data_IF_694376609036
#
_entry.id   IF_694376609036
#
_cell.length_a   1.000
_cell.length_b   1.000
_cell.length_c   1.000
_cell.angle_alpha   90.00
_cell.angle_beta   90.00
_cell.angle_gamma   90.00
#
_symmetry.space_group_name_H-M   'P 1'
#
loop_
_entity.id
_entity.type
_entity.pdbx_description
1 polymer ?
#
# COMPACT_ATOMS: atom_id res chain seq x y z
N UNK A 1 9.49 -0.37 26.40
CA UNK A 1 8.33 -0.41 25.54
C UNK A 1 8.40 -0.91 24.21
N UNK A 2 8.45 -2.05 23.70
CA UNK A 2 8.85 -2.34 22.41
C UNK A 2 7.82 -2.00 21.09
N UNK A 3 6.60 -1.44 21.45
CA UNK A 3 5.25 -1.10 20.68
C UNK A 3 6.17 0.81 20.23
N UNK A 4 6.59 1.41 20.89
CA UNK A 4 6.57 2.72 20.42
C UNK A 4 8.14 2.87 19.36
N UNK A 5 8.61 1.63 19.76
CA UNK A 5 10.29 0.74 19.01
C UNK A 5 9.48 0.36 17.91
N UNK A 6 8.55 -0.48 17.72
CA UNK A 6 8.24 -1.02 16.69
C UNK A 6 7.43 -0.35 15.49
N UNK A 7 6.80 1.25 16.51
CA UNK A 7 5.91 1.75 15.88
C UNK A 7 6.68 2.90 14.85
N UNK A 8 7.79 3.15 15.66
CA UNK A 8 8.53 4.69 14.48
C UNK A 8 9.38 3.92 13.57
N UNK A 9 9.45 2.79 13.30
CA UNK A 9 10.28 2.05 12.08
C UNK A 9 8.76 2.45 10.87
N UNK A 10 7.96 2.04 11.34
CA UNK A 10 6.54 2.12 10.48
C UNK A 10 6.06 3.67 10.05
N UNK A 11 6.09 4.01 10.64
CA UNK A 11 5.52 5.74 10.88
C UNK A 11 6.63 6.26 9.31
N UNK A 12 8.31 5.95 9.94
CA UNK A 12 8.82 6.24 8.86
C UNK A 12 8.89 5.92 7.19
N UNK A 13 8.40 4.55 7.23
CA UNK A 13 8.14 3.96 5.81
C UNK A 13 7.03 4.59 5.29
N UNK A 14 6.16 4.78 6.58
CA UNK A 14 4.54 5.47 5.95
C UNK A 14 4.57 6.96 5.44
N UNK A 15 5.42 7.51 6.16
CA UNK A 15 6.07 9.21 5.55
C UNK A 15 6.74 8.94 4.61
N UNK A 16 7.68 7.89 4.20
CA UNK A 16 8.82 7.77 3.22
C UNK A 16 8.05 7.39 1.63
N UNK A 17 6.64 6.63 1.93
CA UNK A 17 5.61 5.77 0.73
C UNK A 17 4.88 7.32 0.18
N UNK A 18 4.24 8.11 1.56
CA UNK A 18 3.62 9.08 1.04
C UNK A 18 4.26 10.12 0.39
N UNK A 19 5.43 10.34 0.44
CA UNK A 19 6.33 11.33 0.15
C UNK A 19 6.40 10.73 -1.26
N UNK A 20 7.23 9.54 -1.89
CA UNK A 20 7.10 9.22 -2.63
C UNK A 20 6.22 8.55 -4.00
N UNK A 21 4.59 8.72 -2.90
CA UNK A 21 3.38 8.76 -3.97
C UNK A 21 3.25 10.13 -4.49
N UNK A 22 3.47 11.13 -3.57
CA UNK A 22 3.17 12.70 -4.11
C UNK A 22 4.15 12.94 -4.75
N UNK A 23 4.87 12.55 -5.11
CA UNK A 23 6.04 13.26 -5.95
C UNK A 23 6.32 12.47 -7.53
N UNK A 24 5.42 11.34 -7.05
CA UNK A 24 5.19 10.49 -8.44
C UNK A 24 4.68 11.03 -9.60
N UNK A 25 5.60 11.25 -10.77
CA UNK A 25 4.67 11.98 -12.09
C UNK A 25 3.80 11.55 -12.51
N UNK A 26 3.96 10.09 -12.36
CA UNK A 26 2.81 9.25 -12.70
C UNK A 26 1.37 9.07 -12.36
N UNK A 27 1.47 9.30 -11.05
CA UNK A 27 0.53 9.26 -10.45
C UNK A 27 -0.52 10.66 -10.24
N UNK A 28 0.43 12.18 -10.31
CA UNK A 28 -0.39 13.01 -10.38
C UNK A 28 -0.94 13.23 -11.74
N UNK A 29 -0.54 12.72 -13.12
CA UNK A 29 -0.87 12.81 -14.27
C UNK A 29 -2.39 12.15 -14.64
N UNK A 30 -2.05 11.24 -13.59
CA UNK A 30 -3.50 9.98 -13.78
C UNK A 30 -4.67 10.08 -12.46
N UNK A 31 -3.81 10.82 -11.44
CA UNK A 31 -4.52 10.58 -10.16
C UNK A 31 -6.17 11.35 -9.88
N UNK A 32 -6.25 12.54 -10.73
CA UNK A 32 -7.66 13.12 -10.71
C UNK A 32 -8.48 12.95 -9.86
N UNK A 33 -9.14 11.25 -9.90
CA UNK A 33 -9.96 11.20 -9.91
C UNK A 33 -9.63 9.55 -8.92
N UNK A 34 -8.54 9.77 -8.26
CA UNK A 34 -8.00 8.86 -7.24
C UNK A 34 -8.68 9.24 -5.94
N UNK A 35 -9.65 8.97 -5.37
CA UNK A 35 -9.76 9.08 -4.21
C UNK A 35 -10.59 8.06 -3.28
N UNK A 36 -9.76 7.42 -2.16
CA UNK A 36 -10.66 6.35 -1.66
C UNK A 36 -9.47 6.58 -0.45
N UNK A 37 -9.75 5.51 0.32
CA UNK A 37 -8.85 4.79 1.61
C UNK A 37 -8.92 3.35 1.05
N UNK A 38 -7.65 2.62 1.50
CA UNK A 38 -7.34 1.36 1.67
C UNK A 38 -6.60 0.81 2.58
N UNK A 39 -6.38 -0.47 2.99
CA UNK A 39 -5.72 -1.24 3.63
C UNK A 39 -4.35 -1.92 2.85
N UNK A 40 -3.47 -1.41 3.49
CA UNK A 40 -2.23 -2.47 3.44
C UNK A 40 -2.12 -3.27 4.22
N UNK A 41 -2.61 -4.50 3.96
CA UNK A 41 -2.50 -4.97 5.15
C UNK A 41 -1.24 -6.47 4.79
N UNK A 42 -0.19 -6.21 5.91
CA UNK A 42 1.07 -7.14 5.72
C UNK A 42 1.38 -7.87 7.01
N UNK A 43 -0.23 -8.42 7.92
CA UNK A 43 -0.20 -9.34 8.95
C UNK A 43 0.66 -8.89 9.83
N UNK A 44 1.58 -8.73 10.09
CA UNK A 44 2.71 -8.01 11.18
C UNK A 44 2.22 -6.57 11.60
N UNK A 45 1.82 -6.04 10.66
CA UNK A 45 1.46 -4.46 10.60
C UNK A 45 0.46 -4.19 9.26
N UNK A 46 -0.46 -3.19 9.87
CA UNK A 46 -1.05 -2.47 8.93
C UNK A 46 -1.44 -1.22 8.66
N UNK A 47 -1.79 -0.98 7.15
CA UNK A 47 -1.37 0.85 7.10
C UNK A 47 -2.39 1.24 6.49
N UNK A 48 -3.56 2.08 6.64
CA UNK A 48 -4.87 2.26 6.57
C UNK A 48 -4.68 3.91 5.72
N UNK A 49 -4.50 3.63 4.09
CA UNK A 49 -3.84 4.84 3.14
C UNK A 49 -5.01 5.80 2.47
N UNK A 50 -4.77 7.11 2.80
CA UNK A 50 -5.89 7.90 2.60
C UNK A 50 -5.61 8.45 1.31
N UNK A 51 -6.18 8.27 0.35
CA UNK A 51 -5.94 9.08 -0.95
C UNK A 51 -6.97 9.98 -1.08
N UNK A 52 -7.37 11.49 -1.76
CA UNK A 52 -7.61 12.66 -2.12
C UNK A 52 -7.02 13.10 -3.39
N UNK A 53 -7.56 13.01 -4.47
CA UNK A 53 -7.51 13.30 -6.19
C UNK A 53 -5.77 13.14 -6.12
N UNK A 54 -5.32 11.57 -5.70
CA UNK A 54 -4.10 11.30 -6.47
C UNK A 54 -3.35 11.87 -4.99
N UNK A 55 -3.14 11.92 -4.48
CA UNK A 55 -2.23 12.67 -3.21
C UNK A 55 -2.75 12.24 -1.77
N UNK A 56 -1.47 11.42 -1.40
CA UNK A 56 -1.90 10.72 -0.07
C UNK A 56 -1.75 11.70 1.10
N UNK A 57 -2.90 11.80 1.30
CA UNK A 57 -3.17 12.82 2.84
C UNK A 57 -2.86 12.33 4.22
N UNK A 58 -3.32 10.86 4.03
CA UNK A 58 -2.71 10.35 5.72
C UNK A 58 -2.35 9.04 5.19
N UNK A 59 -1.80 8.23 6.14
CA UNK A 59 -1.43 7.01 6.20
C UNK A 59 -1.57 6.53 7.96
N UNK A 60 -2.47 5.92 8.17
CA UNK A 60 -2.30 5.26 9.81
C UNK A 60 -2.24 4.23 10.14
N UNK A 61 -1.14 4.10 10.87
CA UNK A 61 -0.38 2.77 11.44
C UNK A 61 -1.01 1.97 12.54
N UNK A 62 -1.36 0.63 11.77
CA UNK A 62 -2.20 -0.31 12.44
C UNK A 62 -3.13 0.41 13.17
N UNK A 63 -4.60 0.86 12.54
CA UNK A 63 -5.58 1.33 12.29
C UNK A 63 -6.63 0.46 13.60
N UNK A 64 -7.03 0.65 14.13
CA UNK A 64 -8.39 -0.43 14.79
C UNK A 64 -9.16 -0.23 14.12
N UNK A 65 -9.77 -1.91 14.29
CA UNK A 65 -11.21 -2.19 13.59
C UNK A 65 -12.02 -1.25 12.89
N UNK A 66 -12.60 -0.10 13.88
CA UNK A 66 -13.30 1.35 13.66
C UNK A 66 -13.29 2.19 13.68
N UNK A 67 -11.59 1.93 13.47
CA UNK A 67 -10.50 3.57 13.29
C UNK A 67 -10.90 4.58 12.18
N UNK A 68 -10.97 3.51 11.15
CA UNK A 68 -10.49 4.34 9.91
C UNK A 68 -11.47 3.58 9.30
N UNK A 69 -12.70 4.11 7.98
CA UNK A 69 -13.76 3.36 7.15
C UNK A 69 -12.92 3.23 5.85
N UNK A 70 -12.69 2.02 5.02
CA UNK A 70 -11.76 1.81 3.89
C UNK A 70 -12.78 1.22 2.98
N UNK A 71 -12.26 1.53 1.59
CA UNK A 71 -13.00 0.43 0.83
C UNK A 71 -13.20 -0.17 0.31
N UNK A 72 -11.41 -0.67 0.44
CA UNK A 72 -10.83 -2.35 -0.17
C UNK A 72 -10.07 -2.17 0.46
N UNK A 73 -9.11 -3.68 1.11
CA UNK A 73 -7.59 -4.07 1.29
C UNK A 73 -7.05 -4.58 0.17
N UNK A 74 -5.90 -4.82 0.67
CA UNK A 74 -4.84 -5.48 -0.76
C UNK A 74 -4.03 -6.21 0.89
N UNK A 75 -4.40 -7.51 1.02
CA UNK A 75 -3.68 -8.24 1.90
C UNK A 75 -2.73 -9.49 1.28
N UNK A 76 -1.49 -9.58 2.24
CA UNK A 76 -0.31 -10.79 1.96
C UNK A 76 0.23 -10.19 3.03
N UNK A 77 0.91 -12.10 3.01
CA UNK A 77 1.88 -12.07 4.06
C UNK A 77 3.39 -11.18 4.10
N UNK A 78 3.77 -11.05 5.13
CA UNK A 78 5.06 -10.23 5.14
C UNK A 78 6.08 -10.26 4.15
N UNK A 79 6.51 -11.77 4.19
CA UNK A 79 7.41 -12.27 3.11
C UNK A 79 6.97 -12.15 1.48
N UNK A 80 5.72 -11.94 1.15
CA UNK A 80 5.31 -11.15 -0.31
C UNK A 80 5.34 -9.99 -0.21
N UNK A 81 4.95 -8.94 0.76
CA UNK A 81 5.42 -7.64 0.82
C UNK A 81 6.65 -7.54 0.63
N UNK A 82 7.74 -8.44 1.56
CA UNK A 82 9.21 -8.18 1.27
C UNK A 82 9.63 -7.75 0.04
N UNK A 83 9.03 -8.83 -0.81
CA UNK A 83 9.48 -9.34 -2.59
C UNK A 83 9.39 -8.21 -3.12
N UNK A 84 8.21 -7.72 -2.81
CA UNK A 84 7.33 -6.12 -3.71
C UNK A 84 8.61 -5.35 -3.12
N UNK A 85 9.03 -5.10 -1.97
CA UNK A 85 10.18 -4.45 -1.72
C UNK A 85 11.22 -4.15 -2.13
N UNK A 86 11.92 -5.15 -2.86
CA UNK A 86 13.12 -5.34 -3.18
C UNK A 86 13.38 -4.48 -5.09
N UNK A 87 14.76 -3.84 -5.25
CA UNK A 87 14.35 -3.32 -5.94
C UNK A 87 14.60 -3.86 -7.67
N UNK A 88 14.58 -5.58 -7.26
CA UNK A 88 14.04 -6.41 -8.46
C UNK A 88 13.55 -6.91 -7.94
N UNK A 89 12.35 -7.33 -8.27
CA UNK A 89 11.59 -7.91 -7.44
C UNK A 89 11.39 -9.26 -8.19
N UNK A 90 11.29 -10.59 -6.91
CA UNK A 90 11.35 -11.91 -7.52
C UNK A 90 10.40 -12.31 -8.36
N UNK A 91 10.26 -13.28 -9.13
CA UNK A 91 9.08 -13.94 -10.05
C UNK A 91 8.02 -13.50 -9.23
N UNK A 92 6.61 -13.46 -9.80
CA UNK A 92 5.43 -13.47 -9.35
C UNK A 92 5.45 -12.47 -8.02
N UNK A 93 6.13 -11.46 -8.07
CA UNK A 93 6.27 -9.86 -7.25
C UNK A 93 6.02 -8.84 -7.85
N UNK A 94 6.28 -8.98 -9.18
CA UNK A 94 5.78 -7.59 -10.03
C UNK A 94 4.63 -6.46 -10.22
N UNK A 95 3.68 -7.29 -10.42
CA UNK A 95 2.21 -6.71 -10.00
C UNK A 95 1.41 -7.41 -8.77
N UNK A 96 0.38 -6.83 -8.62
CA UNK A 96 -0.87 -7.25 -7.58
C UNK A 96 -1.15 -8.72 -8.15
N UNK A 97 -1.31 -8.54 -9.91
CA UNK A 97 -2.50 -9.80 -10.33
C UNK A 97 -1.40 -10.92 -10.16
N UNK A 98 0.04 -11.04 -10.43
CA UNK A 98 0.90 -12.05 -10.04
C UNK A 98 0.61 -12.69 -8.70
N UNK A 99 0.89 -11.70 -7.92
CA UNK A 99 0.90 -12.22 -6.87
C UNK A 99 -0.45 -13.01 -6.51
N UNK A 100 -1.76 -12.36 -6.28
CA UNK A 100 -3.07 -12.69 -6.59
C UNK A 100 -3.03 -13.97 -6.79
N UNK A 101 -2.98 -14.42 -8.07
CA UNK A 101 -2.67 -15.85 -8.68
C UNK A 101 -1.91 -16.73 -7.76
N UNK A 102 -0.25 -16.52 -7.75
CA UNK A 102 0.82 -17.07 -7.49
C UNK A 102 1.28 -16.93 -6.32
N UNK A 103 0.74 -16.14 -5.33
CA UNK A 103 1.26 -15.73 -4.29
C UNK A 103 -0.10 -15.79 -3.21
N UNK A 104 0.29 -15.28 -1.96
CA UNK A 104 -1.26 -15.42 -0.91
C UNK A 104 -1.52 -14.22 -0.89
N UNK A 105 -1.74 -13.49 -2.01
CA UNK A 105 -2.20 -11.54 -2.06
C UNK A 105 -3.73 -11.73 -2.37
N UNK A 106 -4.20 -10.72 -1.61
CA UNK A 106 -5.80 -11.13 -1.83
C UNK A 106 -6.24 -9.77 -1.99
N UNK A 107 -7.59 -9.64 -2.43
CA UNK A 107 -8.12 -8.14 -2.49
C UNK A 107 -9.50 -8.23 -1.95
N UNK A 108 -9.73 -7.66 -0.78
CA UNK A 108 -10.69 -7.73 -0.23
C UNK A 108 -11.95 -6.28 -0.43
N UNK A 109 -13.01 -6.13 0.32
CA UNK A 109 -13.68 -5.12 -0.36
C UNK A 109 -14.70 -4.68 -1.14
N UNK A 110 -14.72 -3.95 -1.73
CA UNK A 110 -14.92 -3.05 -3.04
C UNK A 110 -13.83 -3.00 -3.71
N UNK A 111 -13.97 -3.70 -4.68
CA UNK A 111 -12.42 -4.36 -5.47
C UNK A 111 -13.04 -3.52 -7.09
N UNK A 112 -14.54 -2.64 -6.93
CA UNK A 112 -14.62 -1.89 -8.23
C UNK A 112 -13.85 -0.65 -8.21
N UNK A 113 -13.92 -0.54 -6.56
CA UNK A 113 -13.12 1.30 -6.92
C UNK A 113 -11.64 0.52 -6.71
N UNK A 114 -10.85 -0.45 -6.40
CA UNK A 114 -9.62 -0.59 -6.95
C UNK A 114 -9.33 -0.69 -8.38
N UNK A 115 -10.17 -1.52 -9.14
CA UNK A 115 -10.27 -1.72 -10.27
C UNK A 115 -10.44 -0.12 -11.25
N UNK A 116 -11.22 0.52 -10.73
CA UNK A 116 -11.37 2.02 -11.14
C UNK A 116 -10.01 2.56 -11.10
N UNK A 117 -9.11 2.58 -9.98
CA UNK A 117 -8.14 3.46 -9.62
C UNK A 117 -6.57 2.48 -9.75
N UNK A 118 -6.88 1.11 -10.54
CA UNK A 118 -5.89 0.19 -10.66
C UNK A 118 -4.63 0.45 -11.13
N UNK A 119 -4.17 2.15 -12.11
CA UNK A 119 -3.13 2.69 -12.59
C UNK A 119 -2.35 2.85 -11.33
N UNK A 120 -3.18 3.95 -10.43
CA UNK A 120 -2.50 4.53 -9.37
C UNK A 120 -2.24 3.44 -8.60
N UNK A 121 -2.80 3.11 -8.13
CA UNK A 121 -2.59 1.42 -7.01
C UNK A 121 -1.40 0.82 -7.40
N UNK A 122 -1.54 0.21 -8.74
CA UNK A 122 -0.01 -0.43 -9.36
C UNK A 122 1.15 0.05 -9.16
N UNK A 123 0.86 1.72 -9.51
CA UNK A 123 1.97 2.34 -9.47
C UNK A 123 2.38 2.56 -7.82
N UNK A 124 2.11 2.95 -7.10
CA UNK A 124 1.83 2.83 -5.91
C UNK A 124 2.99 1.75 -5.24
N UNK A 125 2.04 0.09 -5.86
CA UNK A 125 2.86 -0.59 -5.44
C UNK A 125 4.18 -0.86 -5.94
N UNK A 126 4.12 -0.40 -7.01
CA UNK A 126 5.85 -0.57 -7.63
C UNK A 126 6.84 0.73 -7.03
N UNK A 127 5.81 1.32 -6.22
CA UNK A 127 7.19 2.38 -5.38
C UNK A 127 8.06 1.90 -4.36
N UNK A 128 6.99 0.60 -4.02
CA UNK A 128 7.70 0.05 -2.94
C UNK A 128 9.44 -0.63 -2.89
N UNK A 129 9.35 -0.99 -4.38
CA UNK A 129 10.99 -0.75 -4.84
C UNK A 129 12.05 0.30 -4.70
N UNK A 130 11.71 1.29 -4.36
CA UNK A 130 12.33 2.11 -4.43
C UNK A 130 12.08 2.60 -2.42
N UNK A 131 11.12 2.63 -1.74
CA UNK A 131 10.98 3.05 -0.14
C UNK A 131 11.33 1.60 0.52
N UNK A 132 11.14 0.40 0.05
CA UNK A 132 10.95 -0.35 0.80
C UNK A 132 9.94 -1.20 1.45
N UNK A 133 9.91 -2.29 1.66
CA UNK A 133 8.58 -3.51 2.32
C UNK A 133 8.22 -2.30 3.43
N UNK A 134 7.03 -2.62 3.41
CA UNK A 134 6.01 -1.85 4.74
C UNK A 134 6.02 -2.81 6.01
N UNK A 135 7.37 -4.04 5.97
CA UNK A 135 7.62 -5.17 6.88
C UNK A 135 8.83 -5.54 7.02
#
# INVERSE_FOLDING_TARGET
MTASTEVAPAREWADAFAAASNDDPEIQAHGKYFTCTYLLDAADRIYAIKVESGRVTEVTVDPGPLDVPYEFAIRASPETWRGFGQPVPPPMHHGIWAATFQRDMRLDGNVLILMQNLRCITRQIELLRTVGSPV
#
